data_IF_096639379791
#
_entry.id   IF_096639379791
#
_cell.length_a   1.000
_cell.length_b   1.000
_cell.length_c   1.000
_cell.angle_alpha   90.00
_cell.angle_beta   90.00
_cell.angle_gamma   90.00
#
_symmetry.space_group_name_H-M   'P 1'
#
loop_
_entity.id
_entity.type
_entity.pdbx_description
1 polymer ?
#
# COMPACT_ATOMS: atom_id res chain seq x y z
N UNK A 1 13.96 -17.41 -6.99
CA UNK A 1 13.00 -18.31 -6.45
C UNK A 1 11.77 -17.68 -7.51
N UNK A 2 10.72 -19.22 -8.56
CA UNK A 2 9.81 -18.78 -9.34
C UNK A 2 8.79 -17.79 -8.14
N UNK A 3 7.66 -17.25 -8.55
CA UNK A 3 6.64 -16.43 -8.40
C UNK A 3 5.79 -18.06 -8.24
N UNK A 4 5.71 -17.99 -6.82
CA UNK A 4 4.31 -19.02 -6.79
C UNK A 4 4.03 -20.28 -7.65
N UNK A 5 4.55 -21.33 -7.38
CA UNK A 5 4.21 -22.81 -8.20
C UNK A 5 4.85 -23.21 -9.18
N UNK A 6 6.61 -21.54 -9.83
CA UNK A 6 6.94 -22.26 -10.89
C UNK A 6 7.91 -23.25 -10.60
N UNK A 7 8.75 -24.59 -10.80
CA UNK A 7 9.82 -24.78 -10.42
C UNK A 7 10.92 -24.49 -11.07
N UNK A 8 11.86 -23.74 -10.64
CA UNK A 8 12.83 -23.65 -11.45
C UNK A 8 13.39 -24.89 -12.31
N UNK A 9 13.58 -24.71 -13.66
CA UNK A 9 14.24 -25.90 -13.92
C UNK A 9 15.77 -25.56 -14.58
N UNK A 10 16.60 -26.60 -15.41
CA UNK A 10 17.50 -26.72 -15.78
C UNK A 10 17.78 -25.20 -17.01
N UNK A 11 16.93 -24.90 -17.68
CA UNK A 11 17.25 -23.95 -18.73
C UNK A 11 17.60 -22.46 -17.98
N UNK A 12 16.58 -22.45 -16.78
CA UNK A 12 16.63 -21.12 -15.94
C UNK A 12 18.24 -21.14 -15.06
N UNK A 13 18.47 -22.11 -14.63
CA UNK A 13 19.52 -22.29 -14.12
C UNK A 13 20.81 -21.40 -14.82
N UNK A 14 20.90 -22.56 -16.47
CA UNK A 14 21.97 -22.39 -17.41
C UNK A 14 21.80 -20.59 -17.79
N UNK A 15 20.33 -20.19 -17.89
CA UNK A 15 20.56 -18.49 -18.15
C UNK A 15 21.13 -18.04 -17.03
N UNK A 16 20.88 -18.15 -15.82
CA UNK A 16 21.28 -17.43 -14.19
C UNK A 16 22.86 -17.47 -14.60
N UNK A 17 23.51 -19.06 -14.80
CA UNK A 17 25.08 -18.77 -14.89
C UNK A 17 25.61 -17.85 -16.07
N UNK A 18 24.64 -18.19 -17.20
CA UNK A 18 25.20 -17.23 -18.01
C UNK A 18 25.55 -15.78 -18.11
N UNK A 19 24.23 -15.37 -17.52
CA UNK A 19 24.31 -13.97 -16.67
C UNK A 19 25.50 -13.62 -16.05
N UNK A 20 26.09 -13.99 -15.00
CA UNK A 20 26.49 -13.87 -14.10
C UNK A 20 28.45 -13.77 -14.90
N UNK A 21 28.54 -15.30 -16.01
CA UNK A 21 29.44 -15.18 -16.32
C UNK A 21 29.95 -14.15 -17.23
N UNK A 22 28.65 -13.85 -18.37
CA UNK A 22 29.04 -12.36 -18.80
C UNK A 22 29.36 -10.97 -18.64
N UNK A 23 28.49 -10.77 -17.30
CA UNK A 23 28.85 -10.16 -16.44
C UNK A 23 30.56 -10.01 -15.22
N UNK A 24 31.01 -11.09 -15.73
CA UNK A 24 32.34 -11.27 -15.07
C UNK A 24 32.29 -11.57 -13.51
N UNK A 25 31.43 -11.73 -12.88
CA UNK A 25 30.72 -11.24 -11.38
C UNK A 25 31.67 -13.24 -10.98
N UNK A 26 32.51 -13.36 -10.18
CA UNK A 26 32.80 -14.23 -9.58
C UNK A 26 31.95 -14.53 -8.74
N UNK A 27 31.71 -15.61 -8.55
CA UNK A 27 30.92 -16.21 -7.51
C UNK A 27 31.40 -17.83 -6.34
N UNK A 28 31.00 -17.98 -5.35
CA UNK A 28 31.68 -19.22 -4.28
C UNK A 28 31.10 -20.52 -5.27
N UNK A 29 29.36 -20.37 -5.35
CA UNK A 29 28.34 -21.35 -5.55
C UNK A 29 27.35 -21.42 -6.21
N UNK A 30 26.79 -21.93 -7.05
CA UNK A 30 25.44 -21.77 -8.06
C UNK A 30 24.90 -23.19 -7.41
N UNK A 31 24.15 -23.32 -7.09
CA UNK A 31 22.61 -24.71 -6.60
C UNK A 31 21.42 -24.10 -6.90
N UNK A 32 21.14 -25.42 -7.70
CA UNK A 32 19.50 -25.12 -7.85
C UNK A 32 19.00 -26.62 -7.02
N UNK A 33 18.19 -26.19 -6.11
CA UNK A 33 16.81 -26.89 -5.15
C UNK A 33 15.66 -26.83 -5.44
N UNK A 34 14.75 -27.48 -4.35
CA UNK A 34 13.49 -26.83 -4.24
C UNK A 34 13.36 -25.58 -3.84
N UNK A 35 14.02 -25.13 -3.25
CA UNK A 35 13.46 -23.58 -2.91
C UNK A 35 14.15 -22.85 -3.72
N UNK A 36 15.12 -22.48 -5.06
CA UNK A 36 15.34 -21.73 -6.03
C UNK A 36 16.66 -21.72 -6.17
N UNK A 37 17.14 -21.36 -6.79
CA UNK A 37 18.42 -21.22 -7.44
C UNK A 37 19.43 -19.90 -6.18
N UNK A 38 20.17 -21.01 -5.72
CA UNK A 38 21.03 -20.27 -4.56
C UNK A 38 22.48 -20.03 -5.52
N UNK A 39 22.64 -18.61 -5.13
CA UNK A 39 24.31 -18.39 -5.59
C UNK A 39 24.81 -17.71 -4.41
N UNK A 40 26.48 -17.71 -3.83
CA UNK A 40 27.44 -17.71 -2.90
C UNK A 40 28.19 -16.70 -3.73
N UNK A 41 28.24 -15.46 -3.27
CA UNK A 41 29.16 -14.56 -3.36
C UNK A 41 30.36 -14.13 -2.35
N UNK A 42 31.60 -14.07 -2.81
CA UNK A 42 32.07 -13.82 -1.26
C UNK A 42 32.13 -12.61 -0.76
N UNK A 43 31.54 -11.23 -1.47
CA UNK A 43 31.19 -10.03 -0.78
C UNK A 43 29.71 -9.53 -1.19
N UNK A 44 29.64 -9.00 0.17
CA UNK A 44 28.51 -8.22 -0.15
C UNK A 44 27.86 -7.38 -1.57
N UNK A 45 29.14 -6.67 -1.93
CA UNK A 45 29.35 -5.73 -3.36
C UNK A 45 29.43 -6.59 -4.27
N UNK A 46 29.56 -7.99 -4.48
CA UNK A 46 29.37 -8.79 -5.47
C UNK A 46 27.85 -9.36 -5.65
N UNK A 47 27.43 -9.81 -4.57
CA UNK A 47 26.25 -10.28 -4.22
C UNK A 47 24.68 -8.82 -5.02
N UNK A 48 24.83 -7.65 -4.47
CA UNK A 48 24.48 -6.60 -5.15
C UNK A 48 24.95 -6.15 -6.10
N UNK A 49 25.94 -6.04 -6.93
CA UNK A 49 25.87 -6.03 -8.57
C UNK A 49 24.84 -7.30 -9.36
N UNK A 50 25.52 -9.00 -8.73
CA UNK A 50 24.55 -9.82 -9.14
C UNK A 50 23.23 -9.48 -9.05
N UNK A 51 22.78 -9.07 -8.42
CA UNK A 51 20.91 -8.96 -7.68
C UNK A 51 21.06 -7.97 -9.18
N UNK A 52 21.60 -6.76 -9.09
CA UNK A 52 21.36 -5.59 -10.07
C UNK A 52 21.20 -5.84 -11.63
N UNK A 53 22.22 -6.81 -12.17
CA UNK A 53 22.47 -7.55 -13.25
C UNK A 53 21.33 -8.48 -13.43
N UNK A 54 20.83 -9.14 -12.73
CA UNK A 54 19.80 -10.31 -12.47
C UNK A 54 18.47 -9.94 -12.97
N UNK A 55 17.91 -8.56 -12.06
CA UNK A 55 17.01 -8.10 -12.15
C UNK A 55 16.77 -7.48 -13.45
N UNK A 56 18.11 -6.72 -14.42
CA UNK A 56 17.42 -6.63 -15.63
C UNK A 56 17.74 -7.34 -16.64
N UNK A 57 17.92 -8.70 -16.46
CA UNK A 57 18.32 -9.76 -17.86
C UNK A 57 17.40 -10.95 -17.27
N UNK A 58 16.89 -11.31 -16.19
CA UNK A 58 15.98 -11.93 -16.33
C UNK A 58 14.53 -11.66 -16.44
N UNK A 59 13.69 -13.17 -16.96
CA UNK A 59 12.02 -12.76 -17.45
C UNK A 59 11.58 -12.17 -15.96
N UNK A 60 10.47 -11.57 -16.28
CA UNK A 60 9.67 -11.48 -14.93
C UNK A 60 9.06 -12.42 -14.86
N UNK A 61 8.91 -12.40 -13.38
CA UNK A 61 8.32 -14.03 -12.48
C UNK A 61 9.26 -14.34 -11.88
N UNK A 62 10.16 -14.09 -11.56
CA UNK A 62 11.52 -14.71 -10.78
C UNK A 62 11.14 -13.33 -9.59
N UNK A 63 11.67 -13.99 -8.22
CA UNK A 63 11.82 -12.61 -6.92
C UNK A 63 13.12 -13.18 -6.82
N UNK A 64 14.23 -12.24 -6.59
CA UNK A 64 15.31 -12.29 -6.32
C UNK A 64 15.61 -11.51 -4.43
N UNK A 65 15.93 -12.93 -3.83
CA UNK A 65 16.13 -12.72 -2.64
C UNK A 65 17.20 -12.14 -2.10
N UNK A 66 18.14 -11.19 -1.16
CA UNK A 66 19.16 -11.39 -0.72
C UNK A 66 19.26 -11.94 0.44
N UNK A 67 20.09 -12.83 1.00
CA UNK A 67 20.35 -13.17 2.39
C UNK A 67 22.02 -13.45 2.78
N UNK A 68 22.54 -13.20 3.84
CA UNK A 68 23.49 -13.47 3.87
C UNK A 68 23.54 -14.63 4.66
N UNK A 69 24.50 -15.37 4.45
CA UNK A 69 24.88 -16.69 5.33
C UNK A 69 25.65 -16.62 5.90
N UNK A 70 25.40 -17.42 7.34
CA UNK A 70 26.90 -17.35 8.12
C UNK A 70 28.13 -17.81 7.62
N UNK A 71 29.01 -17.16 7.64
CA UNK A 71 30.37 -17.85 7.42
C UNK A 71 30.61 -18.87 8.71
N UNK A 72 30.20 -19.81 9.29
CA UNK A 72 30.09 -20.38 10.48
C UNK A 72 31.24 -21.89 9.29
N UNK A 73 31.99 -22.21 10.27
CA UNK A 73 32.58 -23.84 9.63
C UNK A 73 31.38 -24.52 9.85
N UNK A 74 31.28 -25.70 8.64
CA UNK A 74 30.53 -26.93 9.06
C UNK A 74 30.13 -27.59 10.39
N UNK A 75 31.47 -27.98 11.15
CA UNK A 75 31.43 -28.52 12.12
C UNK A 75 30.32 -27.70 13.00
N UNK A 76 30.37 -27.09 12.99
CA UNK A 76 29.76 -26.21 14.45
C UNK A 76 28.47 -26.03 14.40
N UNK A 77 27.80 -25.85 12.91
CA UNK A 77 26.53 -26.22 12.20
C UNK A 77 25.60 -27.65 12.79
N UNK A 78 26.41 -28.74 12.50
CA UNK A 78 26.82 -29.63 12.80
C UNK A 78 26.88 -30.24 14.84
N UNK A 79 26.71 -29.55 15.50
CA UNK A 79 26.83 -29.02 16.77
C UNK A 79 25.33 -28.04 17.29
N UNK A 80 24.76 -27.78 16.21
CA UNK A 80 23.18 -27.30 16.32
C UNK A 80 23.50 -25.99 16.90
N UNK A 81 24.59 -25.14 16.68
CA UNK A 81 25.16 -24.04 16.87
C UNK A 81 24.40 -22.94 15.93
N UNK A 82 23.72 -22.30 16.31
CA UNK A 82 23.07 -21.53 14.78
C UNK A 82 23.98 -20.32 15.35
N UNK A 83 24.03 -19.29 13.94
CA UNK A 83 24.82 -18.25 14.04
C UNK A 83 23.58 -17.55 14.67
N UNK A 84 23.97 -16.50 15.78
CA UNK A 84 23.32 -15.08 16.15
C UNK A 84 22.87 -13.93 14.64
N UNK A 85 21.75 -14.04 15.15
CA UNK A 85 21.28 -12.86 13.73
C UNK A 85 22.12 -11.72 14.50
N UNK A 86 22.51 -11.09 13.51
CA UNK A 86 23.05 -9.67 13.89
C UNK A 86 21.71 -8.60 13.56
N UNK A 87 21.57 -7.84 14.76
CA UNK A 87 20.89 -6.51 14.96
C UNK A 87 20.74 -5.55 13.60
N UNK A 88 20.75 -4.28 13.40
CA UNK A 88 21.07 -3.33 12.49
C UNK A 88 22.15 -2.84 13.35
N UNK A 89 22.56 -2.55 14.25
CA UNK A 89 23.75 -2.21 14.81
C UNK A 89 25.14 -2.96 14.13
N UNK A 90 24.79 -3.88 14.14
CA UNK A 90 25.91 -5.06 14.15
C UNK A 90 25.87 -5.23 12.09
N UNK A 91 24.41 -4.88 11.49
CA UNK A 91 24.84 -5.32 10.29
C UNK A 91 24.78 -4.48 9.21
N UNK A 92 24.46 -3.30 10.06
CA UNK A 92 24.10 -1.84 8.55
C UNK A 92 22.48 -2.08 8.87
N UNK A 93 22.35 -0.94 8.18
CA UNK A 93 20.80 -1.16 7.26
C UNK A 93 20.06 0.24 7.68
N UNK A 94 18.80 0.30 7.93
CA UNK A 94 18.14 1.18 8.02
C UNK A 94 16.99 1.02 8.70
N UNK A 95 16.54 2.47 9.86
CA UNK A 95 15.54 2.61 10.76
C UNK A 95 14.40 3.77 10.21
N UNK A 96 13.45 3.23 9.94
CA UNK A 96 12.64 4.56 9.72
C UNK A 96 11.47 4.60 11.30
N UNK A 97 11.15 5.89 11.66
CA UNK A 97 10.11 6.25 12.57
C UNK A 97 8.94 6.25 11.69
N UNK A 98 7.64 6.16 11.48
CA UNK A 98 6.75 5.99 10.90
C UNK A 98 5.40 6.86 11.91
N UNK A 99 4.81 7.91 10.96
CA UNK A 99 3.43 8.38 12.26
C UNK A 99 2.79 8.06 11.08
N UNK A 100 1.57 7.81 11.55
CA UNK A 100 -0.18 6.97 10.79
C UNK A 100 -0.80 8.26 10.73
N UNK A 101 -1.07 9.18 9.77
CA UNK A 101 -2.12 10.08 9.77
C UNK A 101 -3.80 9.52 10.27
N UNK A 102 -4.18 9.36 11.75
CA UNK A 102 -4.83 9.33 12.26
C UNK A 102 -6.25 10.33 11.70
N UNK A 103 -5.64 11.24 11.08
CA UNK A 103 -6.91 12.11 10.85
C UNK A 103 -7.55 12.03 9.25
N UNK A 104 -7.09 11.31 8.58
CA UNK A 104 -7.43 11.07 7.61
C UNK A 104 -8.50 9.73 8.34
N UNK A 105 -7.48 8.77 8.51
CA UNK A 105 -8.30 7.24 9.05
C UNK A 105 -9.84 7.94 9.86
N UNK A 106 -10.26 9.07 10.62
CA UNK A 106 -10.88 9.73 11.03
C UNK A 106 -11.79 10.14 9.86
N UNK A 107 -11.35 11.05 8.81
CA UNK A 107 -11.79 11.38 8.20
C UNK A 107 -13.11 10.47 7.41
N UNK A 108 -12.20 9.01 6.84
CA UNK A 108 -12.68 8.02 6.29
C UNK A 108 -13.80 7.63 6.89
N UNK A 109 -13.94 7.39 8.18
CA UNK A 109 -14.72 6.73 8.99
C UNK A 109 -16.03 8.20 8.89
N UNK A 110 -15.86 9.15 8.87
CA UNK A 110 -16.83 9.78 8.81
C UNK A 110 -17.79 9.50 8.08
N UNK A 111 -17.30 9.60 6.69
CA UNK A 111 -17.87 9.69 5.52
C UNK A 111 -17.90 8.02 5.26
N UNK A 112 -17.89 7.11 5.90
CA UNK A 112 -18.66 6.10 6.03
C UNK A 112 -19.81 6.17 6.57
N UNK A 113 -19.82 6.45 7.65
CA UNK A 113 -21.27 6.84 9.07
C UNK A 113 -22.11 8.33 8.02
N UNK A 114 -21.41 9.17 7.01
CA UNK A 114 -22.50 10.02 6.12
C UNK A 114 -23.30 8.62 5.35
N UNK A 115 -22.54 7.82 4.91
CA UNK A 115 -23.54 6.76 3.94
C UNK A 115 -24.50 6.00 5.11
N UNK A 116 -23.99 5.64 5.46
CA UNK A 116 -25.01 4.83 7.15
C UNK A 116 -26.14 5.47 7.66
N UNK A 117 -26.14 7.18 7.69
CA UNK A 117 -26.85 8.07 8.12
C UNK A 117 -27.68 8.00 7.08
N UNK A 118 -27.24 8.02 5.33
CA UNK A 118 -28.31 8.10 4.74
C UNK A 118 -29.10 6.89 4.14
N UNK A 119 -28.92 5.83 4.69
CA UNK A 119 -29.48 5.04 4.32
C UNK A 119 -30.68 4.33 5.74
N UNK A 120 -29.59 4.64 6.82
CA UNK A 120 -30.76 4.41 8.22
C UNK A 120 -31.88 5.70 7.74
N UNK A 121 -31.57 6.54 8.24
CA UNK A 121 -33.01 7.63 7.81
C UNK A 121 -33.87 7.20 6.42
N UNK A 122 -33.21 6.73 5.62
CA UNK A 122 -34.26 6.63 4.41
C UNK A 122 -34.92 5.22 4.51
N UNK A 123 -34.10 4.45 5.26
CA UNK A 123 -34.80 3.18 5.74
C UNK A 123 -36.07 3.54 6.46
N UNK A 124 -35.77 4.52 7.47
CA UNK A 124 -37.03 4.93 8.60
C UNK A 124 -37.74 5.82 8.06
N UNK A 125 -37.80 5.91 6.77
CA UNK A 125 -38.81 7.25 6.32
C UNK A 125 -38.73 8.55 6.63
N UNK A 126 -37.74 8.78 7.39
CA UNK A 126 -37.21 10.20 7.87
C UNK A 126 -36.77 11.15 7.10
N UNK A 127 -37.31 12.03 6.61
CA UNK A 127 -37.03 12.92 5.23
C UNK A 127 -36.09 14.65 5.58
N UNK A 128 -35.05 14.12 5.04
CA UNK A 128 -33.69 15.51 5.32
C UNK A 128 -33.23 16.33 3.92
N UNK A 129 -32.47 17.45 4.55
CA UNK A 129 -32.11 18.06 3.31
C UNK A 129 -30.84 18.17 3.16
N UNK A 130 -30.07 17.75 4.10
CA UNK A 130 -28.47 17.05 3.31
C UNK A 130 -27.82 16.83 4.80
N UNK A 131 -26.97 15.99 4.46
CA UNK A 131 -25.98 15.47 5.05
C UNK A 131 -24.96 15.88 4.77
N UNK A 132 -23.64 15.96 5.54
CA UNK A 132 -22.42 16.30 5.13
C UNK A 132 -21.21 16.46 6.16
N UNK A 133 -20.11 16.01 5.82
CA UNK A 133 -19.09 15.87 6.47
C UNK A 133 -18.84 17.68 6.61
N UNK A 134 -18.41 18.66 7.76
CA UNK A 134 -17.59 19.49 8.06
C UNK A 134 -16.34 19.00 7.94
N UNK A 135 -15.95 20.87 7.61
CA UNK A 135 -14.76 20.69 7.27
C UNK A 135 -13.55 20.40 8.79
N UNK A 136 -14.32 21.14 9.86
CA UNK A 136 -13.46 21.04 10.84
C UNK A 136 -14.11 19.59 11.71
N UNK A 137 -14.67 18.79 11.06
CA UNK A 137 -14.22 17.35 11.92
C UNK A 137 -16.43 17.17 12.39
N UNK A 138 -16.63 15.58 12.02
CA UNK A 138 -18.05 15.30 12.24
C UNK A 138 -18.86 15.72 11.20
N UNK A 139 -20.37 15.07 11.58
CA UNK A 139 -21.26 15.26 10.58
C UNK A 139 -22.41 16.09 10.96
N UNK A 140 -22.95 16.99 10.19
CA UNK A 140 -24.11 17.62 10.12
C UNK A 140 -25.19 17.27 9.27
N UNK A 141 -26.23 16.78 10.13
CA UNK A 141 -27.49 16.56 9.44
C UNK A 141 -28.61 17.78 9.15
N UNK A 142 -29.47 18.25 8.66
CA UNK A 142 -30.19 19.29 8.19
C UNK A 142 -31.27 18.91 7.96
N UNK A 143 -32.27 18.79 8.45
CA UNK A 143 -33.42 18.58 8.99
C UNK A 143 -34.53 19.57 8.52
N UNK A 144 -36.17 19.35 8.37
CA UNK A 144 -36.78 20.35 7.80
C UNK A 144 -37.85 20.82 8.65
N UNK A 145 -37.77 19.86 9.81
CA UNK A 145 -38.61 20.44 11.21
C UNK A 145 -38.39 19.40 12.52
N UNK A 146 -38.83 20.50 13.34
CA UNK A 146 -38.39 19.68 14.72
C UNK A 146 -38.95 18.23 14.92
N UNK A 147 -39.98 17.92 14.68
CA UNK A 147 -40.45 16.79 14.92
C UNK A 147 -39.77 15.31 14.11
N UNK A 148 -39.29 15.89 12.89
CA UNK A 148 -38.10 15.59 11.64
C UNK A 148 -36.66 15.37 13.18
N UNK A 149 -36.53 16.21 13.67
CA UNK A 149 -35.31 15.96 14.29
C UNK A 149 -35.19 15.22 15.05
N UNK A 150 -36.51 15.07 16.22
CA UNK A 150 -36.43 14.62 17.29
C UNK A 150 -36.61 12.67 17.02
N UNK A 151 -36.97 12.06 16.03
CA UNK A 151 -37.34 10.98 15.36
C UNK A 151 -35.69 10.71 14.81
N UNK A 152 -35.27 11.30 13.82
CA UNK A 152 -33.95 11.47 13.73
C UNK A 152 -33.20 11.15 14.62
N UNK A 153 -32.91 11.70 15.64
CA UNK A 153 -31.77 11.72 16.61
C UNK A 153 -32.03 10.57 17.62
N UNK A 154 -33.33 10.03 17.84
CA UNK A 154 -33.74 8.17 18.20
C UNK A 154 -33.07 7.72 17.43
N UNK A 155 -33.57 7.44 16.24
CA UNK A 155 -33.42 6.55 14.87
C UNK A 155 -31.32 6.35 15.10
N UNK A 156 -30.99 7.38 14.72
CA UNK A 156 -29.34 7.71 14.62
C UNK A 156 -29.26 6.97 16.10
N UNK A 157 -29.24 7.61 17.37
CA UNK A 157 -28.76 6.74 18.76
C UNK A 157 -29.00 5.26 18.61
N UNK A 158 -29.81 4.76 18.03
CA UNK A 158 -30.40 2.94 17.86
C UNK A 158 -29.88 2.34 17.30
N UNK A 159 -29.18 3.18 16.22
CA UNK A 159 -28.53 2.53 14.90
C UNK A 159 -27.35 2.60 14.71
N UNK A 160 -26.52 3.86 15.01
CA UNK A 160 -25.46 3.90 15.10
C UNK A 160 -24.65 4.13 16.26
N UNK A 161 -24.66 3.59 17.46
CA UNK A 161 -23.95 3.79 18.84
C UNK A 161 -22.59 4.04 18.79
N UNK A 162 -21.90 4.25 17.27
CA UNK A 162 -20.47 4.85 17.21
C UNK A 162 -20.69 6.16 17.43
N UNK A 163 -21.48 7.19 17.06
CA UNK A 163 -21.51 8.48 17.07
C UNK A 163 -22.39 9.36 17.94
N UNK A 164 -21.99 10.28 18.54
CA UNK A 164 -22.68 11.03 19.67
C UNK A 164 -23.11 12.19 19.13
N UNK A 165 -24.66 11.96 19.07
CA UNK A 165 -25.60 13.04 18.70
C UNK A 165 -26.30 13.99 19.45
N UNK A 166 -25.96 15.62 18.91
CA UNK A 166 -26.43 16.45 19.68
C UNK A 166 -27.11 17.03 18.33
N UNK A 167 -28.30 17.73 19.13
CA UNK A 167 -29.44 18.76 18.49
C UNK A 167 -29.08 20.20 18.54
N UNK A 168 -29.34 20.97 17.53
CA UNK A 168 -29.09 22.27 17.62
C UNK A 168 -29.84 22.88 16.52
N UNK A 169 -29.51 24.23 16.48
CA UNK A 169 -30.34 25.12 15.26
C UNK A 169 -29.34 25.79 14.64
N UNK A 170 -29.35 26.06 13.44
CA UNK A 170 -28.46 26.59 12.62
C UNK A 170 -29.70 28.06 11.73
N UNK A 171 -29.57 28.77 12.67
CA UNK A 171 -30.85 29.48 11.87
C UNK A 171 -32.25 28.99 12.07
N UNK A 172 -32.58 29.04 10.75
CA UNK A 172 -34.14 28.67 11.38
C UNK A 172 -34.64 27.11 10.81
N UNK A 173 -33.07 26.56 10.35
CA UNK A 173 -33.39 25.20 10.46
C UNK A 173 -32.74 23.83 11.55
N UNK A 174 -33.26 22.96 11.59
CA UNK A 174 -33.12 22.17 12.63
C UNK A 174 -31.96 21.15 12.36
N UNK A 175 -31.14 21.53 12.90
CA UNK A 175 -29.31 20.54 12.94
C UNK A 175 -28.99 19.59 13.56
N UNK A 176 -28.82 18.12 13.44
CA UNK A 176 -28.18 17.35 14.21
C UNK A 176 -26.80 17.16 14.30
N UNK A 177 -25.74 17.53 14.92
CA UNK A 177 -24.55 17.09 14.90
C UNK A 177 -23.94 15.66 15.25
N UNK A 178 -23.31 15.20 14.54
CA UNK A 178 -22.97 13.82 14.74
C UNK A 178 -21.28 13.77 15.09
N UNK A 179 -20.52 13.13 15.69
CA UNK A 179 -19.52 13.26 15.84
C UNK A 179 -19.49 12.05 16.59
N UNK A 180 -18.20 11.01 16.46
CA UNK A 180 -17.48 9.92 16.37
C UNK A 180 -17.33 9.80 17.74
N UNK A 181 -17.87 9.07 18.74
CA UNK A 181 -18.12 8.96 20.01
C UNK A 181 -16.38 8.29 20.51
N UNK A 182 -15.89 9.28 21.51
CA UNK A 182 -14.25 8.68 21.84
C UNK A 182 -13.75 6.90 21.70
N UNK A 183 -14.48 6.22 22.20
CA UNK A 183 -14.79 4.56 22.39
C UNK A 183 -14.69 4.37 20.92
N UNK A 184 -15.00 5.15 19.85
CA UNK A 184 -15.31 4.66 18.67
C UNK A 184 -13.88 5.09 17.66
N UNK A 185 -13.14 6.89 18.18
CA UNK A 185 -12.14 6.72 17.84
C UNK A 185 -11.15 5.85 18.33
N UNK A 186 -10.78 5.89 19.77
CA UNK A 186 -9.73 4.97 19.90
C UNK A 186 -9.64 3.79 19.61
N UNK A 187 -11.15 3.00 19.05
CA UNK A 187 -11.05 1.75 18.37
C UNK A 187 -10.30 1.33 16.83
N UNK A 188 -10.99 2.97 16.41
CA UNK A 188 -10.42 2.88 14.85
C UNK A 188 -9.31 3.50 14.89
N UNK A 189 -8.72 3.92 16.20
CA UNK A 189 -7.09 4.13 15.85
C UNK A 189 -6.16 2.91 16.56
N UNK A 190 -6.55 2.07 16.80
CA UNK A 190 -6.14 1.21 17.39
C UNK A 190 -6.18 -0.18 16.29
N UNK A 191 -7.24 -0.03 15.26
CA UNK A 191 -6.87 -0.67 14.19
C UNK A 191 -6.71 -0.41 13.31
N UNK A 192 -6.35 0.47 12.97
CA UNK A 192 -5.55 1.64 11.83
C UNK A 192 -4.08 1.05 11.66
N UNK A 193 -3.40 1.15 13.42
CA UNK A 193 -2.05 1.01 13.45
C UNK A 193 -2.25 -0.08 13.80
N UNK A 194 -2.81 -1.65 13.67
CA UNK A 194 -2.45 -2.91 13.75
C UNK A 194 -2.60 -3.20 12.22
N UNK A 195 -3.53 -2.94 11.48
CA UNK A 195 -3.44 -3.24 10.23
C UNK A 195 -2.40 -2.49 9.40
N UNK A 196 -1.89 -1.31 9.46
CA UNK A 196 -0.68 -0.44 9.02
C UNK A 196 0.47 -1.64 9.39
N UNK A 197 0.91 -1.90 10.74
CA UNK A 197 1.97 -2.66 11.46
C UNK A 197 1.63 -4.22 10.49
N UNK A 198 0.49 -4.61 10.16
CA UNK A 198 0.91 -6.09 9.07
C UNK A 198 0.81 -5.66 7.88
N UNK A 199 0.54 -4.19 7.01
CA UNK A 199 0.64 -4.65 5.89
C UNK A 199 2.15 -3.65 5.57
N UNK A 200 3.07 -3.06 6.83
CA UNK A 200 3.74 -2.44 6.62
C UNK A 200 4.71 -3.71 6.45
N UNK A 201 4.58 -4.92 7.49
CA UNK A 201 5.47 -6.77 8.00
C UNK A 201 5.51 -7.12 6.60
N UNK A 202 4.29 -7.30 5.80
CA UNK A 202 3.94 -7.84 4.40
C UNK A 202 5.10 -7.36 3.24
N UNK A 203 4.93 -5.91 3.51
CA UNK A 203 5.93 -5.30 2.51
C UNK A 203 7.51 -5.41 2.75
N UNK A 204 7.76 -5.55 3.65
CA UNK A 204 9.19 -5.57 4.34
C UNK A 204 9.42 -6.94 4.03
N UNK A 205 8.05 -8.31 3.96
CA UNK A 205 8.61 -9.24 3.79
C UNK A 205 8.42 -10.17 2.35
N UNK A 206 8.05 -9.18 1.44
CA UNK A 206 8.07 -9.21 0.45
C UNK A 206 9.57 -8.45 -0.41
N UNK A 207 10.47 -7.76 0.58
CA UNK A 207 11.39 -6.85 0.33
C UNK A 207 12.44 -8.20 0.34
N UNK A 208 12.30 -9.51 0.72
CA UNK A 208 12.97 -10.02 1.14
C UNK A 208 14.12 -9.97 2.34
N UNK A 209 13.79 -9.25 3.44
CA UNK A 209 14.37 -8.61 4.40
C UNK A 209 14.78 -9.60 5.59
N UNK A 210 15.74 -10.07 5.45
CA UNK A 210 16.24 -10.95 6.74
C UNK A 210 15.94 -10.27 8.54
N UNK A 211 14.86 -10.69 9.05
CA UNK A 211 14.32 -10.61 10.18
C UNK A 211 14.40 -9.06 10.39
N UNK A 212 13.49 -8.37 10.09
CA UNK A 212 13.02 -6.80 9.84
C UNK A 212 12.13 -6.73 11.29
N UNK A 213 12.40 -5.37 11.97
CA UNK A 213 11.51 -4.94 13.11
C UNK A 213 10.34 -4.49 13.01
N UNK A 214 9.45 -4.74 13.09
CA UNK A 214 8.12 -3.55 12.78
C UNK A 214 7.10 -3.84 13.85
N UNK A 215 7.31 -2.70 14.77
CA UNK A 215 7.12 -2.80 15.97
C UNK A 215 5.52 -1.08 16.26
N UNK A 216 4.91 -1.58 17.30
CA UNK A 216 4.48 -0.18 17.17
C UNK A 216 5.05 0.96 18.52
N UNK A 217 5.21 1.86 18.30
CA UNK A 217 6.12 3.26 19.29
C UNK A 217 4.68 4.09 19.59
N UNK A 218 4.46 4.28 20.65
CA UNK A 218 3.28 4.78 21.17
C UNK A 218 2.24 4.23 20.56
N UNK A 219 1.09 5.57 20.20
CA UNK A 219 -0.16 5.33 19.90
C UNK A 219 -0.87 5.68 18.36
N UNK A 220 0.47 6.31 17.59
CA UNK A 220 0.61 7.15 16.77
C UNK A 220 1.60 6.54 15.69
N UNK A 221 2.82 5.71 16.38
CA UNK A 221 3.91 5.40 15.14
C UNK A 221 4.46 3.99 15.49
N UNK A 222 5.15 4.12 13.94
CA UNK A 222 5.37 2.44 13.85
C UNK A 222 7.29 2.42 13.63
N UNK A 223 7.59 1.55 14.30
CA UNK A 223 9.34 1.44 13.92
C UNK A 223 9.65 0.54 13.15
N UNK A 224 10.09 0.68 11.84
CA UNK A 224 10.32 -0.17 11.03
C UNK A 224 12.20 -0.36 10.85
N UNK A 225 12.72 -1.33 11.21
CA UNK A 225 13.84 -1.61 11.06
C UNK A 225 14.57 -2.75 10.05
N UNK A 226 15.26 -2.19 8.94
CA UNK A 226 15.75 -3.09 7.96
C UNK A 226 17.07 -3.49 7.70
N UNK A 227 17.65 -4.65 8.39
CA UNK A 227 18.84 -4.77 8.81
C UNK A 227 19.60 -5.36 7.29
N UNK A 228 20.62 -4.45 6.74
CA UNK A 228 20.93 -5.53 5.29
C UNK A 228 20.67 -4.26 4.10
N UNK A 229 19.90 -3.75 4.49
CA UNK A 229 18.90 -2.90 3.35
C UNK A 229 19.89 -1.81 2.78
N UNK A 230 20.38 -1.53 1.67
CA UNK A 230 21.12 -0.56 1.34
C UNK A 230 20.54 0.63 0.84
N UNK A 231 19.59 0.23 -0.62
CA UNK A 231 18.91 1.09 -0.96
C UNK A 231 17.52 1.61 -0.64
N UNK A 232 18.02 2.91 0.54
CA UNK A 232 16.84 3.26 1.73
C UNK A 232 15.69 3.93 0.20
N UNK A 233 16.09 4.67 -0.63
CA UNK A 233 15.13 4.72 -1.77
C UNK A 233 14.58 3.81 -2.02
N UNK A 234 14.11 2.91 -2.31
CA UNK A 234 13.62 2.04 -2.65
C UNK A 234 12.61 1.50 -1.43
N UNK A 235 13.41 1.61 -0.49
CA UNK A 235 12.57 1.01 0.41
C UNK A 235 11.52 1.84 1.32
N UNK A 236 11.86 3.19 1.44
CA UNK A 236 11.45 4.38 1.57
C UNK A 236 9.98 4.51 0.52
N UNK A 237 10.06 4.03 -0.68
CA UNK A 237 9.00 4.31 -1.75
C UNK A 237 8.10 3.02 -1.81
N UNK A 238 8.65 2.17 -1.08
CA UNK A 238 7.73 0.62 -0.68
C UNK A 238 6.60 0.77 0.15
N UNK A 239 7.32 1.57 1.13
CA UNK A 239 6.67 2.01 3.08
C UNK A 239 6.04 2.85 2.97
N UNK A 240 6.52 3.90 2.13
CA UNK A 240 5.94 5.07 2.48
C UNK A 240 4.66 5.74 1.14
N UNK A 241 4.12 4.57 0.23
CA UNK A 241 3.21 4.69 -0.71
C UNK A 241 2.07 4.07 -0.06
N UNK A 242 1.09 4.84 -0.15
CA UNK A 242 -0.40 4.68 -0.07
C UNK A 242 -1.25 4.23 -0.88
N UNK A 243 -0.80 3.48 -1.70
CA UNK A 243 -1.35 3.13 -3.09
C UNK A 243 -3.02 1.87 -2.85
N UNK A 244 -3.47 2.58 -3.81
CA UNK A 244 -4.70 1.23 -3.67
C UNK A 244 -5.72 1.23 -4.97
N UNK A 245 -6.20 0.22 -5.55
CA UNK A 245 -7.22 0.39 -6.58
C UNK A 245 -8.38 0.03 -6.37
N UNK A 246 -9.58 0.85 -7.03
CA UNK A 246 -10.67 0.70 -7.45
C UNK A 246 -10.86 0.84 -8.52
N UNK A 247 -11.66 -0.39 -8.74
CA UNK A 247 -12.76 -0.55 -10.21
C UNK A 247 -13.84 -0.14 -9.52
N UNK A 248 -14.13 0.91 -11.41
CA UNK A 248 -15.08 1.51 -11.43
C UNK A 248 -16.02 1.57 -12.60
N UNK A 249 -17.44 1.38 -12.99
CA UNK A 249 -17.71 1.42 -14.53
C UNK A 249 -17.71 2.93 -15.14
N UNK A 250 -16.96 2.79 -16.37
CA UNK A 250 -17.13 3.97 -17.37
C UNK A 250 -19.00 4.49 -17.41
N UNK A 251 -19.06 5.65 -17.28
CA UNK A 251 -20.48 6.16 -17.33
C UNK A 251 -20.44 6.57 -18.95
N UNK A 252 -20.86 5.93 -19.89
CA UNK A 252 -21.18 5.93 -21.40
C UNK A 252 -22.66 6.07 -21.71
N UNK A 253 -23.34 6.37 -20.77
CA UNK A 253 -24.79 7.18 -20.78
C UNK A 253 -24.50 8.45 -21.22
N UNK A 254 -23.61 9.19 -20.78
CA UNK A 254 -23.50 10.71 -20.34
C UNK A 254 -22.31 10.69 -21.42
N UNK A 255 -22.23 12.62 -21.73
CA UNK A 255 -21.51 12.87 -23.10
C UNK A 255 -20.42 13.33 -22.53
N UNK A 256 -19.12 12.94 -22.46
CA UNK A 256 -17.72 12.97 -21.75
C UNK A 256 -17.28 14.72 -22.14
N UNK A 257 -17.69 15.12 -23.75
CA UNK A 257 -17.71 15.95 -23.68
C UNK A 257 -18.72 17.29 -23.27
N UNK A 258 -19.61 17.18 -22.97
CA UNK A 258 -20.80 17.75 -22.16
C UNK A 258 -20.19 18.11 -20.47
N UNK A 259 -19.88 17.06 -19.68
CA UNK A 259 -19.09 16.66 -18.90
C UNK A 259 -17.83 17.51 -18.57
N UNK A 260 -16.78 17.65 -19.62
CA UNK A 260 -15.44 18.74 -19.42
C UNK A 260 -16.00 19.87 -19.86
N UNK A 261 -17.01 20.17 -20.27
CA UNK A 261 -17.94 21.53 -20.40
C UNK A 261 -18.32 21.89 -19.08
N UNK A 262 -18.37 21.11 -18.00
CA UNK A 262 -18.48 21.58 -16.60
C UNK A 262 -20.29 20.74 -16.64
N UNK A 263 -20.53 20.19 -17.43
CA UNK A 263 -21.70 19.61 -17.00
C UNK A 263 -21.90 18.25 -16.64
N UNK A 264 -21.25 18.05 -15.61
CA UNK A 264 -20.67 16.72 -15.03
C UNK A 264 -22.14 16.11 -14.75
N UNK A 265 -22.97 14.96 -14.75
CA UNK A 265 -23.82 14.28 -14.04
C UNK A 265 -23.78 14.31 -12.23
N UNK A 266 -24.47 14.14 -11.77
CA UNK A 266 -24.78 13.87 -10.44
C UNK A 266 -23.92 12.46 -9.61
N UNK A 267 -24.25 11.43 -10.30
CA UNK A 267 -23.38 9.85 -9.86
C UNK A 267 -22.26 9.98 -10.75
N UNK A 268 -21.81 10.87 -11.34
CA UNK A 268 -20.39 10.47 -12.53
C UNK A 268 -19.20 11.86 -11.93
N UNK A 269 -18.09 11.28 -12.23
CA UNK A 269 -17.18 12.11 -11.98
C UNK A 269 -15.87 12.20 -13.17
N UNK A 270 -15.13 13.14 -13.55
CA UNK A 270 -13.92 13.22 -14.41
C UNK A 270 -12.85 13.24 -13.91
N UNK A 271 -12.49 11.35 -14.37
CA UNK A 271 -10.93 11.00 -13.98
C UNK A 271 -10.09 11.78 -14.88
N UNK A 272 -8.71 11.30 -14.93
CA UNK A 272 -7.88 11.20 -16.24
C UNK A 272 -7.03 10.00 -16.49
N UNK A 273 -6.63 9.67 -17.75
CA UNK A 273 -5.40 8.99 -18.06
C UNK A 273 -3.95 9.40 -17.66
N UNK A 274 -3.12 8.56 -17.09
CA UNK A 274 -1.68 8.92 -17.12
C UNK A 274 -1.36 10.30 -18.24
N UNK A 275 -1.72 10.00 -19.66
CA UNK A 275 -1.74 11.12 -20.91
C UNK A 275 -2.21 12.12 -20.48
N UNK A 276 -3.02 12.02 -19.42
CA UNK A 276 -4.30 13.47 -19.22
C UNK A 276 -5.46 13.49 -19.84
N UNK A 277 -5.78 12.45 -20.80
CA UNK A 277 -6.85 12.38 -21.41
C UNK A 277 -8.18 11.77 -20.41
N UNK A 278 -9.44 12.58 -20.45
CA UNK A 278 -10.64 12.68 -19.82
C UNK A 278 -11.52 11.62 -20.02
N UNK A 279 -11.75 10.92 -18.79
CA UNK A 279 -12.70 9.60 -19.01
C UNK A 279 -13.85 10.15 -17.41
N UNK A 280 -14.86 9.49 -18.16
CA UNK A 280 -16.09 9.79 -16.99
C UNK A 280 -16.40 8.51 -16.54
N UNK A 281 -16.02 8.11 -14.45
CA UNK A 281 -16.55 7.06 -14.36
C UNK A 281 -17.79 7.42 -13.55
N UNK A 282 -18.65 6.34 -12.97
CA UNK A 282 -19.24 6.23 -11.98
C UNK A 282 -18.99 6.46 -10.81
N UNK A 283 -19.29 7.24 -9.91
CA UNK A 283 -18.90 7.61 -8.60
C UNK A 283 -18.67 6.14 -7.77
N UNK A 284 -19.76 5.18 -8.03
CA UNK A 284 -19.42 3.71 -7.43
C UNK A 284 -18.48 3.06 -7.87
N UNK A 285 -17.82 3.06 -6.35
CA UNK A 285 -16.76 1.85 -6.46
C UNK A 285 -17.60 0.15 -5.98
N UNK A 286 -16.89 -0.63 -7.04
CA UNK A 286 -17.91 -1.72 -7.76
C UNK A 286 -16.76 -3.02 -6.27
N UNK A 287 -15.52 -2.57 -6.16
CA UNK A 287 -14.73 -3.19 -5.23
C UNK A 287 -13.45 -2.38 -5.37
N UNK A 288 -12.50 -2.94 -4.33
CA UNK A 288 -11.54 -2.01 -4.20
C UNK A 288 -9.66 -2.86 -3.87
N UNK A 289 -9.20 -2.47 -3.65
CA UNK A 289 -7.61 -3.46 -3.17
C UNK A 289 -7.68 -3.95 -2.30
N UNK A 290 -8.55 -3.74 -1.36
CA UNK A 290 -9.03 -4.56 0.01
C UNK A 290 -9.36 -6.13 -0.37
N UNK A 291 -10.00 -6.66 -1.19
CA UNK A 291 -10.10 -7.47 -1.96
C UNK A 291 -9.39 -8.16 -2.99
N UNK A 292 -7.88 -7.98 -2.91
CA UNK A 292 -6.97 -8.44 -3.73
C UNK A 292 -6.14 -9.70 -2.64
N UNK A 293 -6.65 -10.43 -2.99
CA UNK A 293 -5.55 -11.59 -2.31
C UNK A 293 -4.54 -12.07 -3.01
N UNK A 294 -3.89 -11.59 -4.16
CA UNK A 294 -2.52 -12.09 -4.75
C UNK A 294 -2.20 -10.95 -6.12
N UNK A 295 -1.35 -10.58 -6.23
CA UNK A 295 -1.09 -9.86 -7.33
C UNK A 295 0.40 -9.77 -8.04
N UNK A 296 0.88 -10.65 -8.69
CA UNK A 296 1.97 -10.73 -9.51
C UNK A 296 2.19 -10.03 -11.28
N UNK A 297 3.04 -9.71 -11.48
CA UNK A 297 3.89 -8.39 -12.22
C UNK A 297 4.55 -10.15 -13.48
N UNK A 298 4.00 -10.01 -14.89
CA UNK A 298 4.61 -10.22 -15.70
C UNK A 298 4.38 -10.04 -16.97
N UNK A 299 5.04 -10.21 -17.56
CA UNK A 299 4.71 -9.98 -19.47
C UNK A 299 4.10 -10.56 -20.15
N UNK A 300 3.19 -9.82 -21.00
CA UNK A 300 2.00 -10.57 -22.40
C UNK A 300 2.86 -10.61 -22.90
N UNK A 301 2.89 -12.11 -23.07
CA UNK A 301 3.62 -12.75 -24.80
C UNK A 301 3.19 -12.38 -26.04
N UNK A 302 1.86 -11.50 -26.26
CA UNK A 302 1.36 -11.20 -27.38
C UNK A 302 1.38 -9.54 -27.28
N UNK A 303 1.33 -8.89 -26.64
CA UNK A 303 1.74 -7.21 -26.92
C UNK A 303 2.94 -6.93 -26.04
N UNK A 304 4.09 -7.79 -25.58
CA UNK A 304 5.12 -7.54 -24.90
C UNK A 304 4.82 -6.78 -23.89
N UNK A 305 3.67 -6.32 -23.69
CA UNK A 305 3.85 -5.03 -22.15
C UNK A 305 3.72 -5.59 -21.09
N UNK A 306 4.24 -4.90 -20.09
CA UNK A 306 3.93 -5.16 -18.56
C UNK A 306 2.70 -5.07 -18.29
N UNK A 307 2.17 -6.63 -17.37
CA UNK A 307 0.77 -6.96 -17.10
C UNK A 307 1.03 -7.22 -15.48
N UNK A 308 0.01 -7.07 -14.45
CA UNK A 308 -0.43 -7.22 -13.57
C UNK A 308 -1.62 -8.72 -13.70
N UNK A 309 -1.07 -9.88 -12.94
CA UNK A 309 -1.61 -10.66 -12.83
C UNK A 309 -2.91 -10.48 -11.26
N UNK A 310 -3.80 -9.92 -11.56
CA UNK A 310 -5.21 -10.19 -10.04
C UNK A 310 -5.89 -11.20 -9.47
N UNK A 311 -5.86 -11.73 -8.71
CA UNK A 311 -6.45 -12.34 -7.73
C UNK A 311 -7.37 -12.03 -6.97
N UNK A 312 -8.87 -11.85 -7.11
CA UNK A 312 -9.74 -11.78 -5.58
C UNK A 312 -9.89 -12.48 -4.85
N UNK A 313 -10.23 -12.18 -3.39
CA UNK A 313 -11.48 -13.20 -2.55
C UNK A 313 -12.66 -13.46 -3.08
N UNK A 314 -13.25 -14.26 -1.99
CA UNK A 314 -14.46 -14.76 -2.34
C UNK A 314 -15.41 -13.84 -2.83
N UNK A 315 -15.05 -12.85 -1.89
CA UNK A 315 -16.31 -11.81 -1.95
C UNK A 315 -16.29 -11.02 -3.36
N UNK A 316 -15.05 -10.22 -3.56
CA UNK A 316 -14.55 -9.85 -4.40
C UNK A 316 -14.37 -10.65 -5.95
N UNK A 317 -14.53 -11.67 -5.78
CA UNK A 317 -14.59 -12.75 -6.98
C UNK A 317 -16.10 -12.52 -7.66
N UNK A 318 -17.24 -12.82 -6.70
CA UNK A 318 -18.09 -12.82 -6.71
C UNK A 318 -19.31 -11.72 -7.13
N UNK A 319 -18.25 -10.47 -7.18
CA UNK A 319 -19.23 -8.77 -7.17
C UNK A 319 -18.80 -9.02 -8.60
N UNK A 320 -17.41 -9.17 -8.70
CA UNK A 320 -16.78 -8.67 -9.81
C UNK A 320 -17.45 -10.01 -11.39
N UNK A 321 -17.31 -11.18 -10.99
CA UNK A 321 -19.00 -11.92 -12.01
C UNK A 321 -20.26 -11.13 -12.11
N UNK A 322 -20.74 -10.87 -10.80
CA UNK A 322 -22.21 -10.40 -11.13
C UNK A 322 -22.13 -8.88 -11.53
N UNK A 323 -21.00 -8.19 -11.71
CA UNK A 323 -21.06 -6.87 -12.16
C UNK A 323 -20.71 -7.21 -13.88
N UNK A 324 -19.99 -7.97 -14.02
CA UNK A 324 -19.40 -7.95 -15.44
C UNK A 324 -20.36 -8.63 -16.17
N UNK A 325 -20.54 -10.03 -15.54
CA UNK A 325 -21.81 -10.57 -16.16
C UNK A 325 -23.41 -9.74 -16.50
N UNK A 326 -23.26 -8.44 -16.41
CA UNK A 326 -24.29 -7.81 -16.16
C UNK A 326 -24.13 -7.14 -17.20
N UNK A 327 -22.69 -5.76 -17.50
CA UNK A 327 -22.29 -5.12 -18.20
C UNK A 327 -21.31 -5.78 -19.47
N UNK A 328 -21.58 -6.75 -19.95
CA UNK A 328 -20.90 -7.04 -21.19
C UNK A 328 -20.74 -6.20 -22.22
N UNK A 329 -20.00 -5.75 -22.99
CA UNK A 329 -19.88 -5.08 -23.66
C UNK A 329 -19.46 -3.27 -23.77
N UNK A 330 -19.99 -3.15 -22.28
CA UNK A 330 -19.19 -1.95 -21.56
C UNK A 330 -18.18 -1.74 -20.88
N UNK A 331 -17.15 -0.10 -20.37
CA UNK A 331 -15.56 -0.33 -20.00
C UNK A 331 -16.14 -0.51 -18.48
N UNK A 332 -14.75 -1.27 -17.99
CA UNK A 332 -14.84 -1.24 -16.54
C UNK A 332 -13.14 -0.80 -16.24
N UNK A 333 -13.10 0.67 -15.66
CA UNK A 333 -11.57 1.50 -15.25
C UNK A 333 -11.04 0.98 -14.33
N UNK A 334 -10.09 0.72 -14.13
CA UNK A 334 -9.16 0.51 -13.04
C UNK A 334 -9.00 1.73 -12.71
N UNK A 335 -8.76 2.36 -11.26
CA UNK A 335 -8.77 3.60 -10.98
C UNK A 335 -7.19 3.49 -9.91
N UNK A 336 -6.10 3.87 -9.79
CA UNK A 336 -4.91 4.13 -9.36
C UNK A 336 -5.39 5.26 -8.23
N UNK A 337 -5.31 4.91 -6.80
CA UNK A 337 -5.53 5.90 -5.85
C UNK A 337 -4.26 6.21 -5.07
N UNK A 338 -3.52 6.81 -5.19
CA UNK A 338 -2.40 7.24 -3.82
C UNK A 338 -2.23 8.89 -3.20
N UNK A 339 -2.17 8.29 -2.30
CA UNK A 339 -1.76 9.60 -1.06
C UNK A 339 -0.16 9.91 -1.37
N UNK A 340 0.02 10.81 -2.14
CA UNK A 340 1.71 11.58 -1.51
C UNK A 340 1.76 12.82 -0.54
N UNK A 341 2.70 12.99 0.40
CA UNK A 341 3.07 13.52 1.48
C UNK A 341 3.90 14.58 0.54
N UNK A 342 3.46 15.88 0.02
CA UNK A 342 4.56 16.76 -0.35
C UNK A 342 5.38 17.63 0.69
N UNK A 343 6.51 18.13 0.90
CA UNK A 343 6.71 19.47 1.83
C UNK A 343 6.53 20.47 1.63
N UNK A 344 5.51 21.18 2.14
CA UNK A 344 5.31 22.34 1.37
C UNK A 344 6.89 23.32 1.81
N UNK A 345 6.66 24.34 0.42
CA UNK A 345 8.45 24.89 0.49
C UNK A 345 7.57 26.34 0.35
N UNK A 346 8.49 27.85 0.83
CA UNK A 346 8.04 29.07 0.41
C UNK A 346 8.41 29.13 -0.95
N UNK A 347 8.29 30.78 -0.91
CA UNK A 347 8.83 30.89 -2.52
C UNK A 347 10.43 30.84 -3.02
N UNK A 348 11.28 30.61 -2.06
CA UNK A 348 12.66 30.56 -2.01
C UNK A 348 12.67 28.92 -2.25
N UNK A 349 12.08 28.31 -2.36
CA UNK A 349 11.74 26.98 -2.47
C UNK A 349 12.46 26.26 -0.91
N UNK A 350 12.25 26.73 0.40
CA UNK A 350 13.16 26.33 1.64
C UNK A 350 11.48 25.62 2.49
N UNK A 351 11.35 24.60 2.74
CA UNK A 351 10.53 24.06 3.72
C UNK A 351 10.08 24.92 4.70
N UNK A 352 8.96 24.65 4.64
CA UNK A 352 7.84 25.37 5.58
C UNK A 352 7.88 24.94 6.45
N UNK A 353 7.74 25.22 7.77
CA UNK A 353 8.08 24.99 9.42
C UNK A 353 6.53 25.47 10.37
N UNK A 354 5.96 24.80 10.65
CA UNK A 354 4.82 25.69 11.45
C UNK A 354 5.73 25.83 13.16
N UNK A 355 4.70 26.39 13.99
CA UNK A 355 5.18 27.06 15.23
C UNK A 355 5.91 26.25 15.93
N UNK A 356 5.68 24.87 15.80
CA UNK A 356 6.55 23.60 16.88
C UNK A 356 7.81 23.39 15.84
N UNK A 357 7.83 24.17 14.83
CA UNK A 357 9.30 23.10 14.06
C UNK A 357 9.16 22.04 12.96
N UNK A 358 7.90 21.99 13.12
CA UNK A 358 7.87 20.71 12.27
C UNK A 358 7.23 21.11 10.98
N UNK A 359 7.98 20.29 9.70
CA UNK A 359 7.94 20.43 8.46
C UNK A 359 6.38 20.46 8.28
N UNK A 360 5.89 21.66 7.76
CA UNK A 360 4.69 21.92 7.16
C UNK A 360 4.27 20.89 5.70
N UNK A 361 3.08 19.69 5.64
CA UNK A 361 3.64 19.11 4.50
C UNK A 361 1.58 19.43 4.01
N UNK A 362 1.95 18.90 2.35
CA UNK A 362 0.80 18.72 1.79
C UNK A 362 0.44 17.41 1.60
N UNK A 363 -1.17 16.83 1.71
CA UNK A 363 -1.44 15.46 1.24
C UNK A 363 -1.40 15.91 -0.37
N UNK A 364 -1.54 15.14 -1.19
CA UNK A 364 -2.37 15.26 -2.76
C UNK A 364 -2.14 14.22 -3.01
N UNK A 365 -3.79 14.02 -3.15
CA UNK A 365 -4.31 12.49 -3.88
C UNK A 365 -4.13 12.65 -5.49
N UNK A 366 -3.96 11.55 -5.76
CA UNK A 366 -3.36 11.60 -7.17
C UNK A 366 -4.15 10.32 -7.20
N UNK A 367 -5.48 10.76 -8.23
CA UNK A 367 -6.54 9.66 -9.06
C UNK A 367 -6.01 9.90 -10.69
N UNK A 368 -5.34 8.02 -11.49
CA UNK A 368 -5.15 8.42 -12.47
C UNK A 368 -5.92 6.32 -12.73
N UNK A 369 -6.32 6.79 -14.03
CA UNK A 369 -7.06 5.70 -14.52
C UNK A 369 -5.94 4.79 -14.86
N UNK A 370 -5.64 3.82 -14.57
CA UNK A 370 -4.56 2.87 -15.78
C UNK A 370 -5.01 2.40 -16.77
N UNK A 371 -5.89 1.89 -16.95
CA UNK A 371 -6.89 0.89 -18.28
C UNK A 371 -8.02 1.21 -18.16
N UNK A 372 -8.96 0.93 -18.90
CA UNK A 372 -10.32 0.89 -18.82
C UNK A 372 -10.83 -0.07 -19.91
N UNK A 373 -10.68 -1.43 -20.34
CA UNK A 373 -10.85 -2.43 -21.07
C UNK A 373 -12.59 -2.81 -21.06
N UNK A 374 -12.84 -2.79 -23.00
CA UNK A 374 -14.56 -3.37 -22.43
C UNK A 374 -14.20 -4.99 -21.74
N UNK A 375 -15.39 -4.78 -21.20
CA UNK A 375 -16.24 -6.59 -20.60
C UNK A 375 -16.36 -7.18 -21.65
N UNK A 376 -15.20 -8.02 -22.11
CA UNK A 376 -15.31 -9.13 -23.34
C UNK A 376 -16.37 -10.31 -22.95
N UNK A 377 -16.13 -10.61 -21.38
CA UNK A 377 -17.28 -11.92 -20.96
C UNK A 377 -17.26 -11.76 -19.06
N UNK A 378 -17.49 -12.70 -19.14
CA UNK A 378 -17.98 -12.14 -17.05
C UNK A 378 -16.82 -13.25 -16.76
N UNK A 379 -16.11 -12.18 -15.77
CA UNK A 379 -14.50 -12.04 -15.13
C UNK A 379 -14.97 -12.56 -14.02
N UNK A 380 -14.27 -13.61 -13.80
CA UNK A 380 -14.20 -14.52 -12.15
C UNK A 380 -13.63 -13.98 -11.39
N UNK A 381 -12.65 -14.69 -10.72
CA UNK A 381 -11.47 -14.64 -9.59
C UNK A 381 -10.43 -14.04 -10.24
N UNK A 382 -9.80 -14.20 -11.56
CA UNK A 382 -9.03 -13.55 -11.54
C UNK A 382 -8.92 -12.68 -13.05
N UNK A 383 -8.12 -11.88 -13.16
CA UNK A 383 -7.98 -11.25 -14.29
C UNK A 383 -6.65 -10.53 -14.27
N UNK A 384 -6.29 -9.39 -15.42
CA UNK A 384 -4.79 -9.34 -15.63
C UNK A 384 -5.16 -7.33 -15.74
N UNK A 385 -4.39 -6.82 -15.50
CA UNK A 385 -4.06 -5.43 -15.70
C UNK A 385 -3.00 -4.80 -16.51
N UNK A 386 -3.58 -4.59 -17.60
CA UNK A 386 -2.69 -4.21 -18.77
C UNK A 386 -2.18 -2.47 -19.17
N UNK A 387 -1.64 -1.59 -19.56
CA UNK A 387 -1.08 -0.49 -19.84
C UNK A 387 -0.63 0.10 -18.73
N UNK A 388 0.20 -0.65 -18.33
CA UNK A 388 1.72 -0.45 -17.18
C UNK A 388 3.13 -0.03 -18.09
N UNK A 389 3.57 1.27 -18.09
CA UNK A 389 4.58 2.11 -18.50
C UNK A 389 6.00 0.74 -18.52
N UNK A 390 6.13 0.36 -17.33
CA UNK A 390 7.23 -0.33 -17.43
C UNK A 390 7.03 -2.19 -16.75
N UNK A 391 7.78 -3.19 -16.61
CA UNK A 391 8.36 -4.20 -15.90
C UNK A 391 8.60 -3.41 -14.50
N UNK A 392 9.13 -3.14 -14.19
CA UNK A 392 9.36 -2.40 -12.48
C UNK A 392 8.23 -1.84 -12.11
N UNK A 393 7.36 -0.62 -12.46
CA UNK A 393 6.30 -0.28 -12.20
C UNK A 393 5.17 -1.66 -12.06
N UNK A 394 4.99 -2.72 -12.44
CA UNK A 394 4.35 -3.37 -12.85
C UNK A 394 4.65 -4.45 -11.55
N UNK A 395 5.67 -4.85 -11.39
CA UNK A 395 6.01 -5.05 -10.22
C UNK A 395 6.11 -4.53 -8.66
N UNK A 396 6.24 -3.40 -8.59
CA UNK A 396 6.11 -2.28 -7.70
C UNK A 396 4.58 -2.38 -7.12
N UNK A 397 3.92 -2.40 -8.08
CA UNK A 397 2.56 -2.56 -8.07
C UNK A 397 2.28 -3.49 -7.38
N UNK A 398 1.84 -4.91 -8.01
CA UNK A 398 2.04 -5.99 -7.68
C UNK A 398 2.48 -6.45 -6.24
N UNK A 399 3.66 -6.12 -5.89
CA UNK A 399 4.13 -6.10 -4.47
C UNK A 399 3.39 -5.21 -3.56
N UNK A 400 2.95 -4.00 -3.90
CA UNK A 400 1.94 -2.86 -2.91
C UNK A 400 0.34 -3.32 -2.73
N UNK A 401 0.12 -4.07 -3.91
CA UNK A 401 -1.10 -5.00 -3.81
C UNK A 401 -0.90 -6.32 -2.92
N UNK A 402 -0.31 -6.94 -3.30
CA UNK A 402 0.15 -8.52 -2.48
C UNK A 402 0.25 -8.11 -0.99
N UNK A 403 0.82 -6.88 -0.56
CA UNK A 403 1.27 -6.32 0.71
C UNK A 403 -0.25 -5.72 1.09
N UNK A 404 -1.16 -5.74 0.72
CA UNK A 404 -2.40 -4.77 0.75
C UNK A 404 -2.20 -3.49 1.24
N UNK A 405 -3.24 -2.98 1.39
CA UNK A 405 -3.36 -1.20 1.47
C UNK A 405 -3.30 -0.62 3.31
N UNK A 406 -3.01 0.46 2.87
CA UNK A 406 -2.30 1.12 4.42
C UNK A 406 -4.42 0.78 4.84
N UNK A 407 -4.68 0.59 5.61
CA UNK A 407 -5.58 1.46 6.68
C UNK A 407 -5.67 3.30 6.59
N UNK A 408 -4.51 3.90 6.85
CA UNK A 408 -4.19 5.04 6.94
C UNK A 408 -2.79 5.40 6.46
N UNK A 409 -2.38 6.56 5.77
CA UNK A 409 -1.35 7.03 5.63
C UNK A 409 -0.50 6.92 6.61
N UNK A 410 1.10 6.75 6.16
CA UNK A 410 1.80 6.91 7.23
C UNK A 410 2.72 8.04 6.79
N UNK A 411 3.35 8.36 7.35
CA UNK A 411 4.63 9.31 6.99
C UNK A 411 6.17 9.11 7.80
N UNK A 412 7.11 9.09 6.85
CA UNK A 412 8.26 8.92 7.22
C UNK A 412 8.90 9.37 8.34
N UNK A 413 8.89 10.41 9.21
CA UNK A 413 9.22 11.38 10.15
C UNK A 413 10.81 11.53 10.84
N UNK A 414 11.32 10.09 10.85
CA UNK A 414 12.55 9.64 10.82
C UNK A 414 13.38 8.81 10.13
N UNK A 415 14.75 8.86 9.73
CA UNK A 415 15.37 7.93 8.63
C UNK A 415 16.77 8.27 9.00
N UNK A 416 17.16 6.75 9.65
CA UNK A 416 18.28 6.77 10.25
C UNK A 416 19.25 5.35 9.40
N UNK A 417 19.89 5.79 8.88
CA UNK A 417 21.21 4.68 7.95
C UNK A 417 22.08 3.89 8.88
N UNK A 418 22.39 3.28 9.28
CA UNK A 418 23.66 2.40 9.61
C UNK A 418 24.44 1.83 8.76
N UNK A 419 25.27 2.63 8.50
CA UNK A 419 26.13 1.94 7.31
C UNK A 419 27.01 0.80 7.88
N UNK A 420 27.38 0.10 7.15
CA UNK A 420 28.09 -1.53 6.98
C UNK A 420 29.55 -1.55 8.02
N UNK A 421 30.04 -0.42 7.12
CA UNK A 421 31.63 0.09 8.35
C UNK A 421 30.81 0.11 10.00
N UNK A 422 30.51 0.75 9.98
CA UNK A 422 30.00 0.89 11.78
C UNK A 422 29.63 -0.61 12.07
N UNK A 423 29.37 -1.38 12.08
CA UNK A 423 28.58 -2.48 11.95
C UNK A 423 29.57 -3.61 12.10
N UNK A 424 30.65 -3.45 11.02
CA UNK A 424 32.19 -4.28 11.29
C UNK A 424 33.04 -3.63 12.80
N UNK A 425 32.97 -2.24 12.47
CA UNK A 425 34.16 -1.47 13.53
C UNK A 425 33.38 -2.21 14.93
N UNK A 426 32.00 -2.13 14.90
CA UNK A 426 31.70 -2.27 16.45
C UNK A 426 31.66 -3.75 17.08
N UNK A 427 31.92 -4.81 15.85
CA UNK A 427 31.87 -6.38 16.11
C UNK A 427 33.41 -6.50 16.51
N UNK A 428 34.36 -5.73 15.51
CA UNK A 428 35.96 -5.65 15.96
C UNK A 428 35.99 -5.28 17.38
N UNK A 429 35.53 -4.25 17.64
CA UNK A 429 35.43 -3.85 19.00
C UNK A 429 35.08 -4.59 20.20
N UNK A 430 33.97 -5.27 19.84
CA UNK A 430 33.10 -6.38 20.56
C UNK A 430 33.83 -7.45 21.45
N UNK A 431 34.61 -7.70 19.51
CA UNK A 431 35.70 -9.02 19.84
C UNK A 431 36.92 -8.90 21.00
N UNK A 432 37.40 -7.60 20.60
CA UNK A 432 38.56 -7.14 21.28
C UNK A 432 38.35 -7.11 22.97
N UNK A 433 36.58 -6.77 23.07
CA UNK A 433 36.73 -6.56 24.82
C UNK A 433 36.51 -7.86 25.17
N UNK A 434 35.75 -8.32 24.37
CA UNK A 434 35.78 -10.38 25.27
C UNK A 434 37.02 -10.54 25.09
N UNK A 435 38.04 -10.64 24.22
CA UNK A 435 39.71 -11.19 24.31
C UNK A 435 40.20 -10.69 25.50
N UNK A 436 40.02 -9.28 25.93
CA UNK A 436 40.44 -8.73 26.89
C UNK A 436 40.16 -9.09 28.61
N UNK A 437 38.76 -9.09 28.63
CA UNK A 437 38.39 -9.76 29.29
C UNK A 437 38.09 -10.86 30.01
N UNK A 438 38.99 -11.99 29.05
CA UNK A 438 39.38 -13.55 29.00
C UNK A 438 40.36 -13.42 29.62
N UNK A 439 41.64 -12.64 29.39
CA UNK A 439 42.55 -12.59 30.35
C UNK A 439 42.75 -12.35 31.37
#
# INVERSE_FOLDING_TARGET
RGARGGSLGASQFEQVQKVLDEAGLGYDSLVLDDSGIRIRFPTTDAQLHARDMLEVRLPVGYTIALTLLPAAPDWLSGLGALPMYLGLDLRGGVHFLLEVDMESAQRRAEDRYVTDLRSTLREAKIRYRGIARDTSGGITVTLRSAESAEAALKTIRAALPGLDVTGGKEGSEEVLRANLAQTEIDQLFKFALEQNITALRNRVDELGVAEPVVQRQGDRRIVVQLPGVQDTARAKRILGRTATLEMMMVDEEHSLEAAVGGKVPPGSKIYRFRDQRPILLEKRVIYSGENIVDAAASIDTQSGGAIVSITLDAIGARINQKITGKNIGKRMAVLYIENRSTIRTDADGLPLKNDQGRLVRTQQRIEEVITAPVIRDQLGKRFQIEGLDSVMEAQDLALMLRAGSLAAPVEIIEERTVGPSLGQANIDQGFRSVMVGFI
#
